data_IF_608962165396
#
_entry.id   IF_608962165396
#
_cell.length_a   1.000
_cell.length_b   1.000
_cell.length_c   1.000
_cell.angle_alpha   90.00
_cell.angle_beta   90.00
_cell.angle_gamma   90.00
#
_symmetry.space_group_name_H-M   'P 1'
#
loop_
_entity.id
_entity.type
_entity.pdbx_description
1 polymer ?
#
# COMPACT_ATOMS: atom_id res chain seq x y z
N UNK A 1 29.53 -23.78 10.86
CA UNK A 1 28.65 -24.53 10.07
C UNK A 1 28.39 -26.32 10.03
N UNK A 2 28.98 -26.79 10.67
CA UNK A 2 29.09 -28.53 10.30
C UNK A 2 28.17 -29.30 10.48
N UNK A 3 26.94 -28.03 10.87
CA UNK A 3 25.95 -29.21 11.44
C UNK A 3 24.84 -28.76 10.13
N UNK A 4 25.31 -27.87 9.41
CA UNK A 4 24.83 -28.52 7.88
C UNK A 4 25.48 -28.95 6.79
N UNK A 5 24.89 -30.17 6.46
CA UNK A 5 25.35 -30.87 5.35
C UNK A 5 25.33 -29.86 3.71
N UNK A 6 26.62 -30.25 3.15
CA UNK A 6 26.30 -29.85 1.53
C UNK A 6 25.36 -30.96 1.00
N UNK A 7 24.94 -30.24 -0.11
CA UNK A 7 24.00 -31.16 -0.89
C UNK A 7 22.75 -32.17 -0.60
N UNK A 8 22.28 -32.04 0.57
CA UNK A 8 20.81 -32.29 1.16
C UNK A 8 20.03 -31.14 0.77
N UNK A 9 18.86 -31.61 0.65
CA UNK A 9 17.31 -30.74 0.50
C UNK A 9 16.95 -30.82 1.84
N UNK A 10 17.09 -31.01 2.71
CA UNK A 10 16.62 -30.36 3.82
C UNK A 10 18.00 -30.52 5.45
N UNK A 11 17.42 -29.81 6.51
CA UNK A 11 18.36 -30.16 7.53
C UNK A 11 17.32 -29.76 8.92
N UNK A 12 17.21 -30.91 9.75
CA UNK A 12 16.59 -30.86 11.48
C UNK A 12 17.83 -30.15 12.18
N UNK A 13 16.96 -28.72 12.69
CA UNK A 13 17.72 -28.44 13.61
C UNK A 13 16.95 -27.90 14.97
N UNK A 14 17.37 -27.95 16.49
CA UNK A 14 16.85 -27.24 17.48
C UNK A 14 15.81 -25.66 17.17
N UNK A 15 14.94 -25.74 17.65
CA UNK A 15 14.46 -24.38 17.44
C UNK A 15 14.14 -23.35 18.53
N UNK A 16 15.35 -22.19 18.70
CA UNK A 16 15.04 -21.73 20.09
C UNK A 16 14.67 -20.95 20.49
N UNK A 17 13.56 -20.56 19.16
CA UNK A 17 11.90 -20.25 20.06
C UNK A 17 10.88 -20.63 20.33
N UNK A 18 11.16 -22.22 20.41
CA UNK A 18 10.15 -23.51 20.40
C UNK A 18 10.39 -24.52 21.92
N UNK A 19 11.68 -23.96 22.67
CA UNK A 19 11.83 -24.86 23.52
C UNK A 19 13.08 -26.40 22.83
N UNK A 20 13.74 -25.48 22.10
CA UNK A 20 14.74 -26.48 21.02
C UNK A 20 13.93 -27.65 20.04
N UNK A 21 12.63 -27.47 20.17
CA UNK A 21 12.04 -28.47 19.50
C UNK A 21 12.13 -28.84 18.24
N UNK A 22 12.38 -29.90 16.98
CA UNK A 22 13.07 -29.83 16.26
C UNK A 22 12.50 -29.03 15.18
N UNK A 23 13.19 -28.47 14.26
CA UNK A 23 12.35 -27.81 13.00
C UNK A 23 13.18 -28.36 12.11
N UNK A 24 12.66 -28.74 10.91
CA UNK A 24 13.13 -29.24 9.87
C UNK A 24 13.40 -27.72 8.58
N UNK A 25 13.80 -27.42 7.95
CA UNK A 25 14.42 -26.13 7.09
C UNK A 25 14.80 -27.17 5.40
N UNK A 26 14.00 -26.87 4.63
CA UNK A 26 14.73 -26.70 3.42
C UNK A 26 15.93 -26.24 3.17
N UNK A 27 16.37 -27.24 2.21
CA UNK A 27 17.61 -26.58 1.60
C UNK A 27 17.57 -26.31 0.10
N UNK A 28 18.32 -25.66 -0.76
CA UNK A 28 18.65 -25.97 -1.64
C UNK A 28 19.93 -26.75 -2.26
N UNK A 29 20.27 -28.12 -2.56
CA UNK A 29 21.22 -28.69 -2.75
C UNK A 29 22.34 -28.19 -3.40
N UNK A 30 21.97 -27.97 -4.30
CA UNK A 30 23.34 -26.87 -5.33
C UNK A 30 24.06 -26.01 -4.44
N UNK A 31 23.47 -25.52 -3.18
CA UNK A 31 23.76 -24.09 -2.39
C UNK A 31 24.62 -24.44 -1.48
N UNK A 32 25.70 -23.90 -1.07
CA UNK A 32 26.65 -24.16 0.17
C UNK A 32 25.35 -23.84 0.96
N UNK A 33 26.43 -24.23 2.71
CA UNK A 33 25.47 -23.60 3.89
C UNK A 33 25.18 -22.24 3.76
N UNK A 34 25.89 -21.46 3.78
CA UNK A 34 26.14 -20.20 3.92
C UNK A 34 25.00 -19.62 2.78
N UNK A 35 25.21 -20.05 1.30
CA UNK A 35 24.61 -19.82 0.71
C UNK A 35 22.86 -19.81 1.07
N UNK A 36 22.32 -21.31 1.28
CA UNK A 36 21.21 -21.67 2.02
C UNK A 36 20.83 -20.28 2.95
N UNK A 37 21.77 -19.91 3.83
CA UNK A 37 21.68 -19.36 4.91
C UNK A 37 21.22 -17.90 4.59
N UNK A 38 22.05 -17.15 3.90
CA UNK A 38 22.05 -16.13 3.13
C UNK A 38 20.50 -16.21 2.07
N UNK A 39 20.14 -17.04 1.39
CA UNK A 39 19.14 -17.11 0.69
C UNK A 39 17.72 -17.06 1.85
N UNK A 40 17.35 -17.24 2.80
CA UNK A 40 16.90 -17.25 3.94
C UNK A 40 16.83 -15.94 4.86
N UNK A 41 17.75 -15.44 5.04
CA UNK A 41 18.17 -13.62 5.38
C UNK A 41 18.16 -12.98 4.40
N UNK A 42 18.22 -12.67 3.07
CA UNK A 42 17.34 -11.92 2.22
C UNK A 42 15.83 -12.15 1.77
N UNK A 43 15.35 -13.32 1.95
CA UNK A 43 14.04 -13.54 2.13
C UNK A 43 13.41 -13.31 3.13
N UNK A 44 13.80 -13.17 4.28
CA UNK A 44 13.09 -12.38 5.85
C UNK A 44 13.20 -10.96 5.71
N UNK A 45 14.51 -10.25 5.07
CA UNK A 45 14.69 -8.77 4.93
C UNK A 45 13.88 -7.89 4.03
N UNK A 46 13.29 -9.21 2.92
CA UNK A 46 12.35 -8.52 1.71
C UNK A 46 10.78 -8.58 2.79
N UNK A 47 10.38 -10.26 3.27
CA UNK A 47 9.41 -9.87 3.76
C UNK A 47 9.27 -9.34 4.74
N UNK A 48 10.14 -8.77 5.47
CA UNK A 48 10.13 -7.40 6.72
C UNK A 48 9.42 -6.49 6.14
N UNK A 49 10.38 -5.67 5.31
CA UNK A 49 10.73 -4.43 4.35
C UNK A 49 8.81 -4.31 3.82
N UNK A 50 8.84 -5.67 3.11
CA UNK A 50 7.13 -5.56 2.45
C UNK A 50 5.94 -5.50 3.60
N UNK A 51 5.62 -6.20 4.80
CA UNK A 51 5.02 -6.14 5.58
C UNK A 51 4.77 -4.58 6.09
N UNK A 52 5.96 -3.62 6.26
CA UNK A 52 5.76 -2.29 6.26
C UNK A 52 5.10 -1.68 4.95
N UNK A 53 5.28 -2.09 3.88
CA UNK A 53 4.99 -1.14 2.64
C UNK A 53 3.81 -1.36 2.58
N UNK A 54 3.32 -2.82 2.82
CA UNK A 54 1.48 -3.47 2.34
C UNK A 54 1.10 -2.83 3.46
N UNK A 55 1.54 -2.50 4.93
CA UNK A 55 0.47 -2.25 6.10
C UNK A 55 0.61 -0.44 6.01
N UNK A 56 1.09 0.37 5.17
CA UNK A 56 0.92 1.64 4.54
C UNK A 56 0.27 1.92 3.73
N UNK A 57 0.28 0.97 2.41
CA UNK A 57 -0.74 0.86 1.28
C UNK A 57 -2.41 0.46 2.15
N UNK A 58 -2.62 -0.24 2.95
CA UNK A 58 -3.91 -0.91 3.87
C UNK A 58 -4.07 0.32 4.46
N UNK A 59 -3.55 1.48 4.85
CA UNK A 59 -4.06 2.55 5.71
C UNK A 59 -4.21 3.37 4.43
N UNK A 60 -3.52 3.36 3.40
CA UNK A 60 -3.51 4.86 2.57
C UNK A 60 -5.17 4.28 1.83
N UNK A 61 -5.30 3.37 1.43
CA UNK A 61 -6.12 2.21 0.27
C UNK A 61 -8.04 3.15 1.35
N UNK A 62 -7.98 2.45 2.94
CA UNK A 62 -9.02 2.95 3.91
C UNK A 62 -9.08 4.80 3.98
N UNK A 63 -8.48 4.89 4.07
CA UNK A 63 -8.30 7.01 4.14
C UNK A 63 -9.38 6.92 2.92
N UNK A 64 -8.64 6.56 2.11
CA UNK A 64 -9.25 6.61 0.35
C UNK A 64 -10.30 6.08 0.23
N UNK A 65 -10.43 4.89 0.56
CA UNK A 65 -12.35 4.69 1.28
C UNK A 65 -13.14 5.32 1.52
N UNK A 66 -12.49 5.71 2.64
CA UNK A 66 -13.65 6.61 3.38
C UNK A 66 -13.78 8.26 3.21
N UNK A 67 -12.84 8.71 2.46
CA UNK A 67 -12.88 9.80 1.25
C UNK A 67 -14.26 9.60 0.05
N UNK A 68 -13.87 8.28 -0.64
CA UNK A 68 -14.97 8.61 -1.91
C UNK A 68 -16.25 8.56 -1.03
N UNK A 69 -16.32 7.51 -0.04
CA UNK A 69 -17.28 7.36 0.55
C UNK A 69 -18.45 8.48 1.38
N UNK A 70 -17.39 9.56 1.38
CA UNK A 70 -18.17 10.90 2.23
C UNK A 70 -18.55 11.72 0.37
N UNK A 71 -17.64 11.45 -0.18
CA UNK A 71 -18.11 12.64 -1.87
C UNK A 71 -19.55 11.42 -2.45
N UNK A 72 -19.60 10.15 -2.17
CA UNK A 72 -20.97 9.64 -2.35
C UNK A 72 -22.09 10.34 -1.60
N UNK A 73 -21.97 10.50 -0.45
CA UNK A 73 -22.67 11.11 0.67
C UNK A 73 -23.14 12.31 0.09
N UNK A 74 -21.95 13.38 0.19
CA UNK A 74 -22.20 14.21 -0.68
C UNK A 74 -22.75 14.67 -2.33
N UNK A 75 -22.73 14.03 -2.86
CA UNK A 75 -23.56 13.92 -4.07
C UNK A 75 -25.15 13.37 -3.80
N UNK A 76 -25.74 12.44 -3.15
CA UNK A 76 -26.85 12.21 -2.50
C UNK A 76 -27.65 13.70 -2.24
N UNK A 77 -26.94 14.29 -1.72
CA UNK A 77 -27.41 15.80 -0.75
C UNK A 77 -27.24 16.69 -1.72
N UNK A 78 -25.93 16.84 -2.97
CA UNK A 78 -25.70 18.18 -3.31
C UNK A 78 -27.20 18.99 -4.44
N UNK A 79 -26.91 20.28 -4.15
CA UNK A 79 -27.61 20.55 -5.36
C UNK A 79 -26.77 20.69 -6.79
N UNK A 80 -27.47 20.97 -8.00
CA UNK A 80 -26.49 21.45 -9.05
C UNK A 80 -25.95 21.80 -9.35
N UNK A 81 -25.53 23.19 -8.42
CA UNK A 81 -24.02 24.09 -8.26
C UNK A 81 -23.16 23.29 -7.53
N UNK A 82 -23.19 22.35 -6.32
CA UNK A 82 -22.49 22.10 -5.11
C UNK A 82 -21.60 20.85 -6.18
N UNK A 83 -22.63 19.90 -6.92
CA UNK A 83 -22.50 18.84 -8.02
C UNK A 83 -21.10 19.45 -8.85
N UNK A 84 -21.32 20.76 -9.55
CA UNK A 84 -20.15 20.85 -10.25
C UNK A 84 -19.05 21.11 -9.95
N UNK A 85 -19.21 21.94 -8.40
CA UNK A 85 -18.19 21.77 -7.86
C UNK A 85 -17.29 20.97 -6.95
N UNK A 86 -18.21 20.15 -6.32
CA UNK A 86 -17.28 18.31 -6.72
C UNK A 86 -16.78 17.32 -7.80
N UNK A 87 -17.15 17.97 -8.62
CA UNK A 87 -16.43 17.46 -10.10
C UNK A 87 -15.09 17.99 -10.24
N UNK A 88 -15.44 19.13 -9.61
CA UNK A 88 -13.87 19.94 -10.48
C UNK A 88 -12.95 20.05 -9.77
N UNK A 89 -13.32 19.52 -7.62
CA UNK A 89 -12.34 18.41 -7.41
C UNK A 89 -11.93 17.38 -7.40
N UNK A 90 -12.85 16.39 -8.04
CA UNK A 90 -12.75 15.37 -8.33
C UNK A 90 -11.88 15.24 -9.79
N UNK A 91 -11.46 15.99 -10.83
CA UNK A 91 -11.02 16.41 -11.22
C UNK A 91 -9.65 16.70 -11.35
N UNK A 92 -9.41 17.74 -10.38
CA UNK A 92 -8.42 18.20 -9.76
C UNK A 92 -7.36 17.13 -9.04
N UNK A 93 -7.94 16.30 -8.01
CA UNK A 93 -7.39 15.37 -7.88
C UNK A 93 -7.05 14.08 -8.75
N UNK A 94 -7.60 14.17 -9.60
CA UNK A 94 -7.48 13.25 -10.69
C UNK A 94 -7.96 12.16 -10.79
N UNK A 95 -9.35 11.84 -9.79
CA UNK A 95 -10.26 10.66 -9.85
C UNK A 95 -11.23 10.86 -11.28
N UNK A 96 -11.65 12.15 -11.94
CA UNK A 96 -11.73 11.80 -13.20
C UNK A 96 -11.38 12.68 -13.99
N UNK A 97 -10.77 12.35 -15.09
CA UNK A 97 -10.69 12.96 -16.35
C UNK A 97 -11.25 13.85 -17.07
N UNK A 98 -10.45 15.31 -16.71
CA UNK A 98 -10.86 16.83 -17.20
C UNK A 98 -11.16 16.15 -18.73
N UNK A 99 -12.41 16.75 -18.98
CA UNK A 99 -13.31 17.08 -20.53
C UNK A 99 -12.21 18.14 -21.26
N UNK A 100 -11.59 17.71 -22.38
CA UNK A 100 -11.18 18.72 -23.17
C UNK A 100 -12.44 19.63 -23.90
N UNK A 101 -12.40 20.82 -23.13
CA UNK A 101 -12.98 22.07 -23.46
C UNK A 101 -12.41 22.32 -24.86
N UNK A 102 -13.37 22.24 -25.74
CA UNK A 102 -12.98 23.25 -26.78
C UNK A 102 -12.73 24.79 -26.57
N UNK A 103 -11.94 25.07 -26.98
CA UNK A 103 -11.72 26.82 -26.18
C UNK A 103 -12.64 27.85 -26.57
N UNK A 104 -12.89 28.14 -25.43
CA UNK A 104 -13.66 29.28 -25.47
C UNK A 104 -12.95 30.28 -24.62
N UNK A 105 -12.50 31.17 -24.91
CA UNK A 105 -11.72 32.58 -24.55
C UNK A 105 -12.10 32.92 -22.74
N UNK A 106 -11.21 33.10 -22.37
CA UNK A 106 -11.72 34.18 -20.94
C UNK A 106 -12.65 33.57 -19.67
N UNK A 107 -12.47 33.75 -18.33
CA UNK A 107 -11.52 35.02 -17.90
C UNK A 107 -10.74 34.23 -16.21
N UNK A 108 -10.06 35.27 -16.02
CA UNK A 108 -8.94 34.56 -14.62
C UNK A 108 -10.33 35.36 -13.25
N UNK A 109 -10.60 34.56 -12.53
CA UNK A 109 -10.87 34.87 -11.34
C UNK A 109 -10.88 33.85 -10.23
N UNK A 110 -10.31 34.66 -8.97
CA UNK A 110 -9.99 34.12 -7.88
C UNK A 110 -10.98 33.17 -7.20
N UNK A 111 -10.55 31.90 -6.59
CA UNK A 111 -11.04 31.87 -5.44
C UNK A 111 -9.77 30.14 -4.63
N UNK A 112 -8.89 30.97 -3.26
CA UNK A 112 -8.25 30.52 -2.74
C UNK A 112 -9.14 29.87 -1.54
N UNK A 113 -9.52 28.15 -1.72
CA UNK A 113 -10.31 27.24 -0.96
C UNK A 113 -10.26 25.74 -1.39
N UNK A 114 -9.33 25.66 -2.16
CA UNK A 114 -9.57 24.22 -2.65
C UNK A 114 -8.67 23.00 -1.80
N UNK A 115 -8.74 23.01 -0.45
CA UNK A 115 -7.86 22.32 0.60
C UNK A 115 -8.42 21.71 1.76
N UNK A 116 -9.87 21.87 1.60
CA UNK A 116 -10.64 21.81 3.15
C UNK A 116 -11.57 20.33 3.22
N UNK A 117 -11.13 19.55 2.38
CA UNK A 117 -11.87 18.07 2.41
C UNK A 117 -11.27 16.96 2.92
N UNK A 118 -9.76 17.23 2.76
CA UNK A 118 -8.89 16.03 3.67
C UNK A 118 -9.05 15.75 5.12
N UNK A 119 -9.44 17.05 5.57
CA UNK A 119 -9.32 16.71 7.36
C UNK A 119 -10.52 17.33 7.83
N UNK A 120 -11.82 16.49 7.49
CA UNK A 120 -12.53 17.04 8.14
C UNK A 120 -13.03 15.70 8.79
N UNK A 121 -12.59 14.97 10.18
CA UNK A 121 -13.16 14.19 10.75
C UNK A 121 -14.61 13.97 10.89
N UNK A 122 -15.02 13.03 10.08
CA UNK A 122 -16.59 12.92 10.95
C UNK A 122 -16.76 12.83 12.38
N UNK A 123 -17.83 13.52 12.70
CA UNK A 123 -18.07 12.86 14.27
C UNK A 123 -17.91 11.72 14.49
#
# INVERSE_FOLDING_TARGET
MNQVPRGQSEVELPNYYKENQPLIISLDPALSPSQNAQRYFQRYQKLRNAVKVVGQQIQETKDELTYLESVMAQIELASPKDLKIIREELVAQGYIKAQKKKRKKQEKDHNQNILLLRMAPLF
#
